data_IF_780447538992
#
_entry.id   IF_780447538992
#
_cell.length_a   1.000
_cell.length_b   1.000
_cell.length_c   1.000
_cell.angle_alpha   90.00
_cell.angle_beta   90.00
_cell.angle_gamma   90.00
#
_symmetry.space_group_name_H-M   'P 1'
#
loop_
_entity.id
_entity.type
_entity.pdbx_description
1 polymer ?
#
# COMPACT_ATOMS: atom_id res chain seq x y z
N UNK A 1 -18.46 -27.57 -19.30
CA UNK A 1 -18.24 -26.86 -17.90
C UNK A 1 -16.49 -26.59 -17.35
N UNK A 2 -16.55 -25.30 -17.80
CA UNK A 2 -15.08 -24.42 -17.93
C UNK A 2 -14.82 -24.50 -16.24
N UNK A 3 -13.86 -25.44 -16.26
CA UNK A 3 -12.83 -24.81 -14.85
C UNK A 3 -11.94 -24.32 -15.04
N UNK A 4 -12.66 -23.18 -13.71
CA UNK A 4 -11.74 -22.26 -13.25
C UNK A 4 -9.96 -22.23 -13.32
N UNK A 5 -9.07 -22.16 -13.25
CA UNK A 5 -7.35 -23.08 -13.19
C UNK A 5 -7.60 -21.81 -12.18
N UNK A 6 -7.04 -22.52 -11.17
CA UNK A 6 -6.60 -21.75 -9.68
C UNK A 6 -6.13 -20.37 -9.88
N UNK A 7 -6.58 -19.56 -9.55
CA UNK A 7 -5.71 -18.26 -9.25
C UNK A 7 -4.63 -18.85 -8.46
N UNK A 8 -3.58 -18.62 -9.09
CA UNK A 8 -2.03 -18.02 -8.36
C UNK A 8 -2.17 -16.50 -8.18
N UNK A 9 -2.87 -16.30 -6.91
CA UNK A 9 -2.40 -15.64 -6.22
C UNK A 9 -0.75 -14.59 -6.51
N UNK A 10 -0.23 -13.82 -7.13
CA UNK A 10 0.65 -13.21 -6.69
C UNK A 10 1.15 -12.79 -5.67
N UNK A 11 2.17 -13.98 -5.07
CA UNK A 11 2.50 -13.56 -3.63
C UNK A 11 3.48 -12.34 -4.00
N UNK A 12 3.57 -11.37 -3.26
CA UNK A 12 4.79 -9.99 -3.65
C UNK A 12 5.93 -10.74 -3.26
N UNK A 13 6.75 -10.52 -3.94
CA UNK A 13 8.19 -10.84 -4.57
C UNK A 13 8.30 -11.80 -3.66
N UNK A 14 9.10 -13.43 -4.39
CA UNK A 14 9.05 -14.73 -3.37
C UNK A 14 10.63 -14.34 -2.18
N UNK A 15 9.59 -14.14 -0.83
CA UNK A 15 10.31 -14.49 0.80
C UNK A 15 11.99 -14.18 0.15
N UNK A 16 12.82 -13.19 0.47
CA UNK A 16 13.81 -12.57 -0.02
C UNK A 16 14.62 -13.90 0.60
N UNK A 17 14.29 -14.63 2.13
CA UNK A 17 14.59 -15.19 2.87
C UNK A 17 13.93 -15.81 3.61
N UNK A 18 13.37 -17.44 3.66
CA UNK A 18 12.34 -17.62 4.50
C UNK A 18 13.08 -18.50 6.10
N UNK A 19 13.88 -18.44 5.62
CA UNK A 19 15.17 -18.94 6.68
C UNK A 19 14.37 -20.60 7.23
N UNK A 20 14.11 -20.94 5.82
CA UNK A 20 13.63 -23.12 5.79
C UNK A 20 14.78 -23.70 5.06
N UNK A 21 16.18 -23.73 6.04
CA UNK A 21 17.24 -24.24 5.60
C UNK A 21 17.75 -25.03 6.64
N UNK A 22 18.99 -25.67 6.22
CA UNK A 22 20.06 -26.66 7.01
C UNK A 22 20.53 -25.36 8.75
N UNK A 23 20.33 -25.82 9.72
CA UNK A 23 21.26 -25.26 10.48
C UNK A 23 22.33 -24.87 10.41
N UNK A 24 22.92 -23.76 11.08
CA UNK A 24 23.91 -22.82 10.70
C UNK A 24 23.96 -21.59 10.30
N UNK A 25 24.95 -21.14 9.66
CA UNK A 25 24.91 -19.72 9.58
C UNK A 25 23.56 -18.98 8.74
N UNK A 26 23.34 -18.10 9.01
CA UNK A 26 22.23 -17.44 8.39
C UNK A 26 22.69 -16.75 6.45
N UNK A 27 23.62 -17.34 6.04
CA UNK A 27 24.35 -17.48 4.82
C UNK A 27 24.81 -15.70 4.27
N UNK A 28 25.13 -15.75 3.03
CA UNK A 28 25.77 -14.87 2.22
C UNK A 28 25.26 -13.36 2.02
N UNK A 29 23.30 -13.54 2.27
CA UNK A 29 22.79 -12.36 1.73
C UNK A 29 22.64 -10.90 3.01
N UNK A 30 23.42 -11.94 4.06
CA UNK A 30 23.18 -11.00 5.33
C UNK A 30 24.27 -10.45 5.60
N UNK A 31 24.17 -9.28 5.87
CA UNK A 31 25.35 -8.38 6.43
C UNK A 31 25.23 -8.14 8.35
N UNK A 32 26.20 -7.03 8.59
CA UNK A 32 25.99 -6.63 9.95
C UNK A 32 26.62 -7.67 10.97
N UNK A 33 26.20 -7.91 12.31
CA UNK A 33 26.32 -8.78 13.06
C UNK A 33 25.69 -10.31 12.75
N UNK A 34 25.51 -10.25 11.21
CA UNK A 34 24.85 -11.91 11.32
C UNK A 34 25.75 -13.25 11.37
N UNK A 35 27.05 -13.05 11.91
CA UNK A 35 27.61 -14.05 12.76
C UNK A 35 27.01 -14.35 14.39
N UNK A 36 25.81 -13.66 15.02
CA UNK A 36 25.50 -13.71 16.23
C UNK A 36 24.29 -14.77 15.78
N UNK A 37 23.59 -14.42 14.56
CA UNK A 37 22.33 -15.30 13.96
C UNK A 37 22.52 -16.46 13.62
N UNK A 38 21.43 -17.45 13.76
CA UNK A 38 21.65 -19.12 13.58
C UNK A 38 20.48 -19.40 12.82
N UNK A 39 20.32 -20.67 12.09
CA UNK A 39 19.30 -20.90 11.95
C UNK A 39 19.20 -22.27 12.72
N UNK A 40 18.04 -22.50 13.21
CA UNK A 40 18.15 -24.26 13.98
C UNK A 40 16.74 -24.49 14.26
N UNK A 41 16.42 -25.08 13.23
CA UNK A 41 15.21 -26.26 12.84
C UNK A 41 14.74 -24.98 12.05
N UNK A 42 15.29 -25.13 11.07
CA UNK A 42 14.04 -24.11 9.84
C UNK A 42 13.58 -22.54 10.39
N UNK A 43 14.03 -21.72 11.10
CA UNK A 43 14.05 -21.06 11.89
C UNK A 43 15.36 -19.86 11.56
N UNK A 44 14.95 -19.13 12.19
CA UNK A 44 15.95 -17.94 12.27
C UNK A 44 16.26 -17.70 14.19
N UNK A 45 16.94 -18.21 14.50
CA UNK A 45 17.80 -17.90 15.84
C UNK A 45 18.53 -16.60 16.23
N UNK A 46 17.67 -16.04 17.00
CA UNK A 46 18.31 -14.53 16.77
C UNK A 46 18.90 -14.58 18.57
N UNK A 47 20.00 -13.63 19.05
CA UNK A 47 20.86 -13.69 20.29
C UNK A 47 20.00 -12.77 21.14
N UNK A 48 20.41 -12.98 22.33
CA UNK A 48 19.65 -12.06 23.47
C UNK A 48 20.13 -10.60 24.04
N UNK A 49 21.27 -10.42 23.37
CA UNK A 49 21.78 -9.56 23.26
C UNK A 49 21.82 -8.35 21.77
N UNK A 50 21.89 -6.83 22.58
CA UNK A 50 21.26 -6.33 21.07
C UNK A 50 22.49 -6.16 20.16
N UNK A 51 21.99 -6.68 18.76
CA UNK A 51 22.85 -7.38 17.46
C UNK A 51 21.65 -6.82 16.19
N UNK A 52 22.18 -6.72 15.36
CA UNK A 52 21.49 -5.98 14.40
C UNK A 52 22.15 -6.60 12.76
N UNK A 53 21.03 -7.62 11.82
CA UNK A 53 21.71 -7.73 11.27
C UNK A 53 20.85 -7.33 9.52
N UNK A 54 21.58 -7.13 8.29
CA UNK A 54 21.16 -6.40 7.42
C UNK A 54 21.00 -6.94 6.35
N UNK A 55 20.42 -6.66 5.23
CA UNK A 55 20.32 -7.16 4.04
C UNK A 55 21.92 -6.43 3.23
N UNK A 56 23.02 -7.35 2.42
CA UNK A 56 24.01 -6.98 2.17
C UNK A 56 24.23 -6.26 0.87
N UNK A 57 22.90 -6.39 0.28
CA UNK A 57 22.69 -5.65 -1.33
C UNK A 57 21.51 -4.81 -0.56
N UNK A 58 21.83 -3.46 -2.20
CA UNK A 58 20.85 -2.18 -2.03
C UNK A 58 19.63 -2.74 -2.93
N UNK A 59 18.00 -2.49 -2.41
CA UNK A 59 17.04 -3.05 -3.16
C UNK A 59 17.01 -2.18 -4.20
N UNK A 60 15.99 -2.23 -5.03
CA UNK A 60 15.71 -1.39 -6.37
C UNK A 60 14.84 -0.34 -5.75
N UNK A 61 14.82 0.84 -5.94
CA UNK A 61 13.80 1.60 -5.50
C UNK A 61 12.10 1.70 -5.27
N UNK A 62 12.35 0.03 -6.42
CA UNK A 62 10.40 -0.10 -5.82
C UNK A 62 10.19 -1.35 -5.22
N UNK A 63 9.28 -1.00 -3.85
CA UNK A 63 9.73 -1.69 -2.70
C UNK A 63 7.85 -2.52 -2.66
N UNK A 64 7.67 -3.46 -2.13
CA UNK A 64 6.24 -3.71 -1.99
C UNK A 64 5.93 -3.88 -0.35
N UNK A 65 4.62 -3.48 0.12
CA UNK A 65 4.15 -3.95 1.18
C UNK A 65 3.08 -4.96 1.75
N UNK A 66 2.99 -5.65 2.50
CA UNK A 66 1.71 -6.71 3.02
C UNK A 66 0.79 -5.18 3.45
N UNK A 67 -0.24 -5.61 3.50
CA UNK A 67 -1.27 -4.68 4.05
C UNK A 67 -2.89 -5.45 4.52
N UNK A 68 -2.88 -5.31 5.56
CA UNK A 68 -4.14 -6.01 5.71
C UNK A 68 -5.98 -5.46 4.87
N UNK A 69 -6.69 -6.60 4.53
CA UNK A 69 -7.80 -5.88 3.96
C UNK A 69 -8.24 -4.76 4.05
N UNK A 70 -8.63 -4.22 5.34
CA UNK A 70 -8.98 -3.21 5.92
C UNK A 70 -8.50 -1.82 4.92
N UNK A 71 -6.93 -1.94 5.67
CA UNK A 71 -5.86 -1.06 5.30
C UNK A 71 -5.89 -0.99 3.59
N UNK A 72 -5.86 -1.85 2.83
CA UNK A 72 -6.06 -2.44 1.23
C UNK A 72 -7.81 -0.98 0.83
N UNK A 73 -8.33 -1.35 1.49
CA UNK A 73 -9.70 -0.60 1.04
C UNK A 73 -9.52 0.87 1.10
N UNK A 74 -9.20 1.15 2.66
CA UNK A 74 -8.44 2.74 2.72
C UNK A 74 -7.51 3.35 2.35
N UNK A 75 -6.69 2.55 1.96
CA UNK A 75 -5.70 2.94 0.45
C UNK A 75 -6.68 3.26 -1.01
N UNK A 76 -6.95 1.82 -1.12
CA UNK A 76 -7.47 2.27 -2.56
C UNK A 76 -8.74 3.58 -2.63
N UNK A 77 -9.64 3.84 -1.20
CA UNK A 77 -10.73 4.63 -1.47
C UNK A 77 -9.82 6.34 -1.12
N UNK A 78 -8.90 6.06 -0.76
CA UNK A 78 -7.62 6.87 -0.49
C UNK A 78 -7.12 7.79 -2.04
N UNK A 79 -6.45 6.99 -3.14
CA UNK A 79 -5.83 6.93 -3.78
C UNK A 79 -6.85 6.75 -4.96
N UNK A 80 -8.78 6.53 -4.91
CA UNK A 80 -9.74 6.98 -5.54
C UNK A 80 -9.71 7.95 -5.55
N UNK A 81 -9.94 8.67 -3.88
CA UNK A 81 -10.37 10.04 -3.82
C UNK A 81 -9.31 10.90 -4.52
N UNK A 82 -8.02 11.03 -4.47
CA UNK A 82 -6.95 11.58 -5.30
C UNK A 82 -6.80 11.70 -6.82
N UNK A 83 -7.22 10.14 -7.41
CA UNK A 83 -7.88 10.64 -8.94
C UNK A 83 -8.73 11.59 -9.14
N UNK A 84 -9.63 11.52 -8.69
CA UNK A 84 -10.92 11.77 -8.78
C UNK A 84 -11.56 13.38 -8.40
N UNK A 85 -10.53 13.98 -7.51
CA UNK A 85 -11.18 15.44 -6.55
C UNK A 85 -9.71 16.26 -6.92
N UNK A 86 -9.49 17.29 -6.92
CA UNK A 86 -8.70 17.92 -7.08
C UNK A 86 -7.47 18.13 -5.64
N UNK A 87 -7.91 18.06 -4.28
CA UNK A 87 -7.24 17.67 -3.17
C UNK A 87 -7.09 16.50 -2.67
N UNK A 88 -8.01 15.30 -3.05
CA UNK A 88 -7.88 13.74 -2.76
C UNK A 88 -8.42 13.26 -1.30
N UNK A 89 -9.17 14.52 -0.83
CA UNK A 89 -9.60 14.36 0.84
C UNK A 89 -10.64 13.53 0.82
N UNK A 90 -10.41 12.50 1.89
CA UNK A 90 -11.45 11.72 2.42
C UNK A 90 -11.87 11.88 3.81
N UNK A 91 -12.90 12.22 4.26
CA UNK A 91 -13.41 12.38 5.77
C UNK A 91 -13.22 10.91 6.48
N UNK A 92 -12.78 10.95 7.83
CA UNK A 92 -12.82 9.84 8.43
C UNK A 92 -14.04 8.76 8.83
N UNK A 93 -14.70 9.69 9.21
CA UNK A 93 -16.45 8.96 8.90
C UNK A 93 -16.86 8.25 7.65
N UNK A 94 -16.10 8.69 6.45
CA UNK A 94 -16.23 8.37 5.16
C UNK A 94 -15.44 7.24 4.72
N UNK A 95 -14.23 6.96 5.74
CA UNK A 95 -13.50 5.56 5.47
C UNK A 95 -13.98 4.53 6.53
N UNK A 96 -14.68 4.73 7.57
CA UNK A 96 -15.31 4.01 8.59
C UNK A 96 -15.66 4.88 10.03
N UNK A 97 -17.33 4.93 10.01
CA UNK A 97 -17.64 6.36 10.97
C UNK A 97 -16.90 5.60 12.10
N UNK A 98 -16.67 4.85 13.12
CA UNK A 98 -16.38 4.34 14.56
C UNK A 98 -14.81 3.42 14.57
N UNK A 99 -14.18 3.43 13.65
CA UNK A 99 -13.06 3.16 13.80
C UNK A 99 -11.71 3.75 12.51
N UNK A 100 -12.03 4.53 11.57
CA UNK A 100 -11.12 5.45 11.26
C UNK A 100 -9.90 5.81 11.70
N UNK A 101 -9.57 6.17 12.89
CA UNK A 101 -8.50 6.40 13.54
C UNK A 101 -7.45 5.34 13.68
N UNK A 102 -7.99 4.44 14.20
CA UNK A 102 -7.16 2.58 14.10
C UNK A 102 -6.55 2.52 12.66
N UNK A 103 -7.48 2.37 11.79
CA UNK A 103 -7.53 2.11 10.50
C UNK A 103 -6.53 3.12 9.59
N UNK A 104 -6.12 4.34 9.85
CA UNK A 104 -5.04 5.20 9.59
C UNK A 104 -3.73 4.80 10.04
N UNK A 105 -4.06 4.70 11.68
CA UNK A 105 -2.61 4.15 12.03
C UNK A 105 -2.11 2.81 11.97
N UNK A 106 -2.97 1.56 11.51
CA UNK A 106 -2.51 0.68 10.99
C UNK A 106 -1.84 0.62 9.25
N UNK A 107 -2.55 1.45 8.88
CA UNK A 107 -2.33 1.56 7.61
C UNK A 107 -1.09 2.20 7.15
N UNK A 108 -0.84 3.30 8.36
CA UNK A 108 0.39 3.69 7.83
C UNK A 108 1.90 2.79 8.57
N UNK A 109 1.18 2.03 10.07
CA UNK A 109 2.39 1.28 10.35
C UNK A 109 2.52 0.31 9.16
N UNK A 110 1.47 -0.49 8.14
CA UNK A 110 1.74 -1.46 7.09
C UNK A 110 2.67 -0.80 6.14
N UNK A 111 2.76 0.42 5.99
CA UNK A 111 3.26 1.08 5.04
C UNK A 111 5.31 1.42 5.26
N UNK A 112 5.43 1.68 7.02
CA UNK A 112 6.60 1.81 7.38
C UNK A 112 7.54 0.71 6.79
N UNK A 113 6.89 -0.50 6.72
CA UNK A 113 8.56 -1.21 6.20
C UNK A 113 8.88 -0.99 4.84
N UNK A 114 8.01 -0.37 3.59
CA UNK A 114 8.87 0.10 2.60
C UNK A 114 9.57 1.34 2.74
N UNK A 115 10.24 2.31 3.87
CA UNK A 115 10.41 2.99 3.88
C UNK A 115 9.57 4.39 3.85
N UNK A 116 8.57 4.61 3.77
CA UNK A 116 7.22 5.47 3.57
C UNK A 116 7.05 5.74 4.88
N UNK A 117 7.54 6.50 5.87
CA UNK A 117 7.16 7.01 7.14
C UNK A 117 5.85 7.35 7.33
N UNK A 118 5.25 6.74 8.58
CA UNK A 118 3.58 6.67 8.66
C UNK A 118 3.37 7.83 8.60
N UNK A 119 3.59 9.27 8.76
CA UNK A 119 3.08 10.83 8.56
C UNK A 119 3.28 11.08 6.97
N UNK A 120 4.11 10.27 6.00
CA UNK A 120 4.85 11.14 4.74
C UNK A 120 4.08 10.87 3.68
N UNK A 121 3.49 9.62 3.56
CA UNK A 121 2.53 9.04 2.43
C UNK A 121 1.18 9.69 2.55
N UNK A 122 0.38 9.44 4.22
CA UNK A 122 -0.77 9.21 4.53
C UNK A 122 -0.95 10.61 5.03
N UNK A 123 -1.22 11.55 4.56
CA UNK A 123 -1.64 12.74 5.49
C UNK A 123 -2.88 13.32 5.74
N UNK A 124 -2.71 13.70 7.31
CA UNK A 124 -4.36 14.87 7.56
C UNK A 124 -4.12 15.85 7.82
N UNK A 125 -5.44 16.36 7.44
CA UNK A 125 -4.89 18.11 7.34
C UNK A 125 -5.83 18.46 9.04
N UNK A 126 -5.66 18.01 9.48
CA UNK A 126 -6.40 18.19 11.00
C UNK A 126 -7.70 18.59 11.45
N UNK A 127 -8.38 18.02 10.45
CA UNK A 127 -10.30 18.35 10.62
C UNK A 127 -10.46 16.53 10.37
N UNK A 128 -9.67 15.55 10.62
CA UNK A 128 -10.33 14.56 10.58
C UNK A 128 -10.33 13.28 8.84
N UNK A 129 -9.67 14.37 8.55
CA UNK A 129 -9.79 13.51 6.41
C UNK A 129 -8.25 13.70 6.79
N UNK A 130 -7.90 12.84 5.58
CA UNK A 130 -6.85 12.14 4.88
C UNK A 130 -6.84 12.21 3.47
N UNK A 131 -5.67 12.16 3.10
CA UNK A 131 -5.33 12.24 1.34
C UNK A 131 -4.17 11.22 1.14
N UNK A 132 -3.68 10.47 0.20
CA UNK A 132 -2.71 10.32 -0.20
C UNK A 132 -1.76 11.52 -0.32
N UNK A 133 -0.30 11.62 -0.08
CA UNK A 133 0.74 12.20 -0.17
C UNK A 133 1.45 12.34 -1.54
N UNK A 134 0.30 11.45 -2.84
CA UNK A 134 0.90 11.28 -4.11
C UNK A 134 0.15 11.96 -5.06
N UNK A 135 0.95 12.60 -6.08
CA UNK A 135 0.47 13.02 -7.16
C UNK A 135 -1.09 11.94 -7.69
N UNK A 136 -1.61 12.54 -8.43
CA UNK A 136 -2.92 11.19 -8.82
C UNK A 136 -2.12 10.78 -9.92
N UNK A 137 -1.18 11.24 -11.02
CA UNK A 137 -0.25 10.74 -11.76
C UNK A 137 0.44 9.75 -11.69
N UNK A 138 1.27 9.47 -10.49
CA UNK A 138 1.76 8.81 -9.57
C UNK A 138 1.11 7.55 -8.71
N UNK A 139 -0.08 7.15 -8.69
CA UNK A 139 -0.73 6.28 -8.51
C UNK A 139 -1.35 5.15 -9.52
N UNK A 140 -1.33 4.04 -9.39
CA UNK A 140 -1.49 3.11 -10.65
C UNK A 140 -2.42 2.30 -9.45
N UNK A 141 -3.26 1.22 -9.98
CA UNK A 141 -3.95 0.49 -10.10
C UNK A 141 -4.08 -0.88 -11.19
N UNK A 142 -4.17 -2.06 -10.57
CA UNK A 142 -4.67 -3.27 -11.35
C UNK A 142 -6.07 -3.38 -11.21
N UNK A 143 -7.10 -2.55 -11.93
CA UNK A 143 -8.51 -3.11 -11.83
C UNK A 143 -8.99 -4.18 -11.82
N UNK A 144 -8.25 -5.13 -13.08
CA UNK A 144 -8.73 -6.54 -12.73
C UNK A 144 -8.38 -7.64 -12.04
N UNK A 145 -7.45 -7.33 -11.42
CA UNK A 145 -6.78 -7.95 -10.39
C UNK A 145 -7.47 -7.40 -9.16
N UNK A 146 -8.28 -6.16 -8.97
CA UNK A 146 -8.50 -5.65 -7.76
C UNK A 146 -10.23 -6.34 -7.86
N UNK A 147 -10.70 -6.41 -9.11
CA UNK A 147 -12.11 -7.22 -8.99
C UNK A 147 -11.84 -8.27 -8.89
N UNK A 148 -10.89 -9.14 -9.26
CA UNK A 148 -11.09 -11.23 -9.07
C UNK A 148 -10.48 -11.54 -8.39
N UNK A 149 -9.81 -10.49 -7.17
CA UNK A 149 -9.32 -11.18 -5.43
C UNK A 149 -9.89 -10.45 -4.35
N UNK A 150 -10.07 -9.20 -4.59
CA UNK A 150 -11.06 -8.36 -3.79
C UNK A 150 -12.02 -7.71 -4.19
N UNK A 151 -13.28 -8.83 -4.49
CA UNK A 151 -14.09 -8.46 -5.18
C UNK A 151 -15.60 -6.90 -4.22
N UNK A 152 -15.35 -7.23 -3.17
CA UNK A 152 -15.69 -6.19 -1.83
C UNK A 152 -15.30 -5.06 -2.27
N UNK A 153 -14.31 -4.71 -2.53
CA UNK A 153 -13.75 -3.47 -3.08
C UNK A 153 -13.82 -2.90 -4.20
N UNK A 154 -14.81 -3.73 -4.83
CA UNK A 154 -14.89 -3.17 -6.29
C UNK A 154 -15.91 -1.41 -6.46
N UNK A 155 -16.67 -1.70 -5.25
CA UNK A 155 -17.81 -0.69 -5.30
C UNK A 155 -16.99 1.05 -5.72
N UNK A 156 -15.44 0.54 -4.66
CA UNK A 156 -14.67 1.90 -4.55
C UNK A 156 -14.38 2.58 -6.01
N UNK A 157 -13.95 1.91 -7.00
CA UNK A 157 -13.38 1.60 -8.14
C UNK A 157 -14.97 2.37 -9.05
N UNK A 158 -16.23 1.95 -8.89
CA UNK A 158 -17.71 2.14 -9.20
C UNK A 158 -18.09 3.42 -9.46
N UNK A 159 -17.69 3.88 -8.13
CA UNK A 159 -17.86 5.23 -7.30
C UNK A 159 -16.78 6.37 -8.22
N UNK A 160 -16.00 5.95 -9.29
CA UNK A 160 -15.53 6.44 -9.87
C UNK A 160 -16.44 8.07 -10.84
N UNK A 161 -16.70 8.84 -10.93
CA UNK A 161 -17.13 10.20 -11.80
C UNK A 161 -16.72 9.16 -13.00
N UNK A 162 -17.43 9.09 -14.10
CA UNK A 162 -17.21 8.65 -15.59
C UNK A 162 -16.80 9.83 -15.80
N UNK A 163 -16.09 9.97 -17.11
CA UNK A 163 -15.53 10.86 -17.77
C UNK A 163 -16.39 11.98 -18.00
N UNK A 164 -16.03 13.30 -17.55
CA UNK A 164 -17.12 14.17 -16.66
C UNK A 164 -17.82 15.11 -18.20
N UNK A 165 -19.26 14.94 -18.37
CA UNK A 165 -19.36 15.40 -19.65
C UNK A 165 -19.71 16.55 -19.15
N UNK A 166 -19.01 17.78 -19.98
CA UNK A 166 -19.57 19.15 -19.76
C UNK A 166 -18.77 19.92 -18.60
N UNK A 167 -17.60 20.76 -18.79
CA UNK A 167 -17.41 21.39 -18.71
C UNK A 167 -17.88 22.37 -19.93
N UNK A 168 -18.98 23.01 -19.44
CA UNK A 168 -19.47 24.42 -20.37
C UNK A 168 -18.44 25.39 -20.47
N UNK A 169 -17.86 25.74 -21.36
CA UNK A 169 -17.44 26.52 -21.73
C UNK A 169 -18.31 28.14 -21.57
N UNK A 170 -18.11 28.51 -20.78
CA UNK A 170 -18.78 30.23 -20.44
C UNK A 170 -18.35 31.50 -22.00
N UNK A 171 -19.09 31.05 -22.95
CA UNK A 171 -18.89 32.07 -23.88
C UNK A 171 -19.09 33.27 -23.19
N UNK A 172 -18.01 33.76 -23.44
CA UNK A 172 -17.89 35.94 -23.17
C UNK A 172 -18.46 36.47 -24.19
N UNK A 173 -19.91 36.45 -24.27
CA UNK A 173 -20.41 37.40 -25.21
C UNK A 173 -19.97 39.35 -24.93
N UNK A 174 -19.13 39.57 -25.63
CA UNK A 174 -18.48 40.99 -25.49
C UNK A 174 -19.09 41.65 -26.24
N UNK A 175 -19.93 42.90 -25.27
CA UNK A 175 -20.93 43.63 -25.80
C UNK A 175 -19.65 44.86 -26.39
N UNK A 176 -19.98 45.12 -27.55
CA UNK A 176 -18.98 46.00 -28.12
C UNK A 176 -20.16 47.63 -27.79
N UNK A 177 -19.45 48.64 -27.24
CA UNK A 177 -20.36 49.98 -27.27
C UNK A 177 -19.15 50.59 -28.75
#
# INVERSE_FOLDING_TARGET
MTTLAPVTTPHPSALLDDFNRADGGVGANWGGDSAFFSIVGNRLDAPTDDHQMTWNTTFAADQEVYVTQQSFETALRLAVRAKTTDLGWVSGPDICPDSYHQIIRRLRMDFEPAGLGPETLVECNGCKAYRLSVPRDHITWDERRIRAHVPGCAYILDALPGPTAGTKATQSQGVTV
#
